data_IF_279877689675
#
_entry.id   IF_279877689675
#
_cell.length_a   1.000
_cell.length_b   1.000
_cell.length_c   1.000
_cell.angle_alpha   90.00
_cell.angle_beta   90.00
_cell.angle_gamma   90.00
#
_symmetry.space_group_name_H-M   'P 1'
#
loop_
_entity.id
_entity.type
_entity.pdbx_description
1 polymer ?
#
# COMPACT_ATOMS: atom_id res chain seq x y z
N UNK A 1 -1.82 13.85 -20.48
CA UNK A 1 -1.84 12.69 -20.22
C UNK A 1 -1.90 11.74 -21.62
N UNK A 2 -1.53 10.82 -21.95
CA UNK A 2 -2.57 9.66 -23.36
C UNK A 2 -3.16 9.56 -23.25
N UNK A 3 -4.40 9.21 -24.52
CA UNK A 3 -5.72 9.30 -24.73
C UNK A 3 -6.66 8.39 -23.66
N UNK A 4 -5.99 8.69 -23.02
CA UNK A 4 -7.32 7.74 -21.61
C UNK A 4 -6.72 7.87 -20.46
N UNK A 5 -8.43 8.25 -19.67
CA UNK A 5 -7.85 8.46 -18.02
C UNK A 5 -7.63 7.22 -17.04
N UNK A 6 -7.10 7.98 -16.49
CA UNK A 6 -6.89 6.66 -15.03
C UNK A 6 -8.43 6.52 -14.16
N UNK A 7 -8.71 4.93 -14.45
CA UNK A 7 -9.82 4.53 -13.71
C UNK A 7 -9.98 3.92 -12.55
N UNK A 8 -10.20 4.39 -11.40
CA UNK A 8 -10.21 3.48 -10.10
C UNK A 8 -11.90 2.84 -9.91
N UNK A 9 -11.88 1.63 -9.78
CA UNK A 9 -13.35 1.01 -9.06
C UNK A 9 -13.12 0.33 -8.13
N UNK A 10 -14.24 0.67 -6.80
CA UNK A 10 -14.13 -0.25 -5.51
C UNK A 10 -15.67 -0.93 -5.76
N UNK A 11 -15.79 -1.63 -4.78
CA UNK A 11 -16.74 -2.63 -4.79
C UNK A 11 -17.24 -2.53 -3.17
N UNK A 12 -18.63 -3.03 -3.09
CA UNK A 12 -18.98 -3.61 -1.53
C UNK A 12 -18.32 -4.90 -1.32
N UNK A 13 -18.33 -5.68 -2.18
CA UNK A 13 -17.83 -6.95 -2.09
C UNK A 13 -16.30 -6.63 -1.73
N UNK A 14 -15.75 -5.94 -1.74
CA UNK A 14 -14.34 -5.82 -0.93
C UNK A 14 -14.09 -4.62 -0.12
N UNK A 15 -15.18 -4.41 0.03
CA UNK A 15 -15.20 -3.58 1.75
C UNK A 15 -14.25 -2.23 1.37
N UNK A 16 -14.53 -1.49 0.35
CA UNK A 16 -13.59 -0.13 0.16
C UNK A 16 -12.27 0.01 -0.76
N UNK A 17 -11.97 -1.63 -0.46
CA UNK A 17 -10.82 -2.15 -1.16
C UNK A 17 -10.74 -1.44 -2.57
N UNK A 18 -9.62 -1.39 -3.55
CA UNK A 18 -9.42 -0.87 -5.16
C UNK A 18 -9.67 -2.36 -5.54
N UNK A 19 -10.74 -2.74 -6.35
CA UNK A 19 -11.25 -3.97 -7.07
C UNK A 19 -10.40 -3.73 -8.35
N UNK A 20 -10.14 -2.41 -9.16
CA UNK A 20 -10.09 -2.40 -10.57
C UNK A 20 -9.41 -0.87 -10.20
N UNK A 21 -8.41 -1.34 -11.18
CA UNK A 21 -7.17 0.46 -11.82
C UNK A 21 -6.91 0.37 -12.99
N UNK A 22 -7.77 0.62 -14.04
CA UNK A 22 -7.28 1.01 -15.40
C UNK A 22 -6.82 2.34 -15.88
N UNK A 23 -5.91 1.87 -17.17
CA UNK A 23 -5.25 3.02 -17.93
C UNK A 23 -5.07 2.57 -19.57
N UNK A 24 -5.45 3.23 -20.09
CA UNK A 24 -5.45 3.35 -21.79
C UNK A 24 -5.59 1.43 -22.20
N UNK A 25 -6.98 1.16 -21.55
CA UNK A 25 -7.81 -0.29 -21.75
C UNK A 25 -7.15 -1.21 -21.05
N UNK A 26 -5.75 -0.79 -20.76
CA UNK A 26 -5.63 -2.06 -19.71
C UNK A 26 -5.78 -2.23 -17.89
N UNK A 27 -6.39 -3.24 -17.29
CA UNK A 27 -6.82 -3.57 -16.31
C UNK A 27 -4.83 -3.99 -15.30
N UNK A 28 -4.86 -3.39 -14.46
CA UNK A 28 -3.37 -3.73 -13.59
C UNK A 28 -3.41 -4.16 -12.34
N UNK A 29 -5.25 -4.12 -11.83
CA UNK A 29 -5.35 -5.08 -10.79
C UNK A 29 -6.03 -6.62 -11.02
N UNK A 30 -5.17 -7.60 -10.54
CA UNK A 30 -5.86 -8.44 -10.46
C UNK A 30 -6.73 -9.20 -9.06
N UNK A 31 -7.70 -8.64 -9.18
CA UNK A 31 -8.29 -8.73 -8.07
C UNK A 31 -9.87 -9.91 -7.85
N UNK A 32 -9.05 -11.00 -8.72
CA UNK A 32 -9.87 -12.45 -8.43
C UNK A 32 -10.30 -13.10 -7.24
N UNK A 33 -9.68 -12.88 -6.01
CA UNK A 33 -10.72 -13.13 -4.58
C UNK A 33 -9.68 -12.40 -3.91
N UNK A 34 -10.87 -12.82 -3.12
CA UNK A 34 -9.58 -11.38 -1.59
C UNK A 34 -8.57 -11.62 -1.09
N UNK A 35 -7.97 -10.95 -0.75
CA UNK A 35 -6.26 -10.82 -0.70
C UNK A 35 -5.82 -9.64 -1.87
N UNK A 36 -6.30 -9.93 -3.28
CA UNK A 36 -5.46 -9.63 -4.54
C UNK A 36 -6.03 -8.20 -4.79
N UNK A 37 -6.46 -7.15 -4.02
CA UNK A 37 -6.63 -5.75 -4.46
C UNK A 37 -5.65 -5.22 -4.43
N UNK A 38 -5.73 -3.87 -5.12
CA UNK A 38 -5.00 -2.48 -4.17
C UNK A 38 -5.55 -2.22 -2.91
N UNK A 39 -4.93 -2.58 -1.79
CA UNK A 39 -4.97 -2.55 -0.54
C UNK A 39 -4.50 -2.16 0.47
N UNK A 40 -4.95 -1.59 1.71
CA UNK A 40 -4.19 -1.36 3.08
C UNK A 40 -4.11 -2.82 3.69
N UNK A 41 -3.22 -3.44 4.65
CA UNK A 41 -2.97 -4.12 5.90
C UNK A 41 -2.42 -4.10 6.97
N UNK A 42 -2.40 -4.64 7.83
CA UNK A 42 -1.97 -4.22 9.14
C UNK A 42 -1.53 -5.92 9.69
N UNK A 43 0.02 -5.85 10.21
CA UNK A 43 0.35 -6.99 10.90
C UNK A 43 0.78 -6.49 12.51
N UNK A 44 0.31 -7.26 13.37
CA UNK A 44 1.05 -7.12 14.80
C UNK A 44 1.80 -8.49 15.91
N UNK A 45 2.08 -8.23 16.90
CA UNK A 45 2.80 -8.91 17.54
C UNK A 45 1.91 -9.58 18.20
N UNK A 46 0.76 -8.86 18.74
CA UNK A 46 -0.26 -8.78 20.14
C UNK A 46 0.28 -9.34 21.00
N UNK A 47 1.08 -8.75 21.40
CA UNK A 47 1.86 -8.80 23.06
C UNK A 47 2.66 -10.26 23.01
N UNK A 48 3.48 -10.44 22.10
CA UNK A 48 4.05 -12.09 21.66
C UNK A 48 4.71 -12.26 20.53
N UNK A 49 5.87 -13.20 20.36
CA UNK A 49 6.47 -13.22 19.31
C UNK A 49 5.92 -12.49 18.19
N UNK A 50 6.59 -11.97 17.23
CA UNK A 50 5.89 -11.54 15.81
C UNK A 50 6.01 -12.38 15.16
N UNK A 51 5.35 -12.40 14.24
CA UNK A 51 4.67 -13.31 13.28
C UNK A 51 3.60 -13.23 12.07
N UNK A 52 4.34 -12.81 10.82
CA UNK A 52 3.48 -12.83 10.07
C UNK A 52 2.04 -13.16 9.62
N UNK A 53 0.95 -12.49 9.47
CA UNK A 53 -0.17 -13.50 9.17
C UNK A 53 -1.02 -13.91 10.54
N UNK A 54 -0.43 -13.94 11.41
CA UNK A 54 -0.94 -13.94 12.51
C UNK A 54 -1.77 -13.52 13.47
N UNK A 55 -1.84 -12.21 13.54
CA UNK A 55 -2.39 -11.16 14.19
C UNK A 55 -2.47 -9.94 12.69
N UNK A 56 -3.36 -10.34 11.95
CA UNK A 56 -3.60 -9.68 10.35
C UNK A 56 -4.60 -8.88 10.24
N UNK A 57 -5.11 -7.76 10.33
CA UNK A 57 -6.42 -7.01 9.59
C UNK A 57 -5.47 -6.48 7.99
N UNK A 58 -6.96 -6.88 7.53
CA UNK A 58 -7.19 -6.48 6.03
C UNK A 58 -8.25 -5.89 5.31
N UNK A 59 -7.86 -4.99 4.95
CA UNK A 59 -8.92 -3.93 4.11
C UNK A 59 -10.00 -4.75 3.09
N UNK A 60 -9.32 -5.75 2.27
CA UNK A 60 -10.66 -6.15 1.00
C UNK A 60 -11.49 -7.37 1.83
N UNK A 61 -11.13 -8.26 3.06
CA UNK A 61 -11.59 -9.34 3.91
C UNK A 61 -10.55 -10.13 4.67
N UNK A 62 -11.17 -11.36 4.61
CA UNK A 62 -10.44 -12.73 4.81
C UNK A 62 -10.02 -13.57 3.79
N UNK A 63 -8.96 -14.56 4.09
CA UNK A 63 -8.55 -15.31 3.08
C UNK A 63 -10.08 -16.40 2.56
N UNK A 64 -10.83 -16.39 3.66
CA UNK A 64 -11.94 -17.56 3.36
C UNK A 64 -13.00 -16.81 2.64
N UNK A 65 -12.62 -15.74 2.64
CA UNK A 65 -14.16 -14.96 1.37
C UNK A 65 -13.93 -15.10 0.26
N UNK A 66 -12.35 -15.28 -0.33
CA UNK A 66 -11.83 -16.18 -1.89
C UNK A 66 -12.48 -15.40 -2.60
N UNK A 67 -13.25 -16.23 -4.17
CA UNK A 67 -13.40 -15.82 -4.73
C UNK A 67 -15.16 -15.16 -3.96
N UNK A 68 -15.76 -15.41 -3.40
CA UNK A 68 -17.01 -14.67 -2.71
C UNK A 68 -17.47 -13.40 -3.28
N UNK A 69 -19.06 -13.28 -2.72
CA UNK A 69 -19.33 -11.73 -3.65
C UNK A 69 -19.41 -10.71 -1.91
N UNK A 70 -18.91 -11.29 -1.18
CA UNK A 70 -19.52 -10.64 0.36
C UNK A 70 -17.48 -10.37 0.90
N UNK A 71 -17.45 -9.65 1.55
CA UNK A 71 -16.45 -9.19 2.21
C UNK A 71 -16.80 -9.62 4.03
N UNK A 72 -16.01 -10.24 4.22
CA UNK A 72 -15.75 -10.32 5.93
C UNK A 72 -15.20 -8.95 6.87
N UNK A 73 -14.79 -8.03 6.25
CA UNK A 73 -14.00 -6.29 6.64
C UNK A 73 -15.81 -5.52 6.21
N UNK A 74 -16.14 -4.99 7.23
CA UNK A 74 -17.81 -4.02 7.15
C UNK A 74 -16.97 -2.49 6.70
N UNK A 75 -17.35 -2.28 5.13
CA UNK A 75 -17.39 -0.72 4.91
C UNK A 75 -18.62 0.35 5.05
N UNK A 76 -17.77 1.27 6.22
CA UNK A 76 -18.91 1.85 7.20
C UNK A 76 -19.28 3.34 6.18
N UNK A 77 -18.21 3.66 5.15
CA UNK A 77 -18.55 4.69 4.30
C UNK A 77 -17.53 5.19 3.25
N UNK A 78 -18.30 5.38 2.25
CA UNK A 78 -17.62 5.22 0.60
C UNK A 78 -18.27 6.76 0.15
N UNK A 79 -17.09 8.06 -0.02
CA UNK A 79 -17.71 8.81 -1.33
C UNK A 79 -16.73 8.97 -2.25
N UNK A 80 -17.41 9.05 -3.41
CA UNK A 80 -16.35 9.37 -4.44
C UNK A 80 -16.90 10.53 -5.56
N UNK A 81 -16.01 11.39 -5.27
CA UNK A 81 -16.24 13.14 -6.11
C UNK A 81 -15.06 13.05 -6.80
N UNK A 82 -15.16 13.86 -8.62
CA UNK A 82 -14.39 14.21 -9.24
C UNK A 82 -13.42 12.95 -9.59
N UNK A 83 -12.19 13.00 -8.72
CA UNK A 83 -10.45 12.70 -8.53
C UNK A 83 -10.67 12.29 -7.52
N UNK A 84 -11.54 12.16 -6.31
CA UNK A 84 -11.26 11.55 -5.21
C UNK A 84 -12.07 10.49 -5.03
N UNK A 85 -11.54 9.63 -4.25
CA UNK A 85 -12.39 8.04 -3.41
C UNK A 85 -11.93 8.34 -1.78
N UNK A 86 -12.71 8.46 -1.09
CA UNK A 86 -12.52 8.31 0.33
C UNK A 86 -13.48 7.09 0.82
N UNK A 87 -12.98 6.52 1.32
CA UNK A 87 -13.55 5.12 2.25
C UNK A 87 -12.99 4.66 3.88
N UNK A 88 -14.07 4.69 4.83
CA UNK A 88 -14.23 3.96 5.68
C UNK A 88 -14.48 2.83 5.71
N UNK A 89 -13.25 1.40 6.57
CA UNK A 89 -13.61 0.45 6.97
C UNK A 89 -12.95 -0.31 8.37
N UNK A 90 -14.09 -1.20 8.53
CA UNK A 90 -13.60 -2.41 9.80
C UNK A 90 -12.63 -3.19 9.46
N UNK A 91 -11.66 -3.39 9.19
CA UNK A 91 -11.06 -5.03 8.93
C UNK A 91 -11.08 -6.01 8.89
N UNK A 92 -11.06 -7.19 8.57
CA UNK A 92 -11.30 -8.66 8.85
C UNK A 92 -9.99 -8.91 9.21
N UNK A 93 -10.15 -10.28 9.96
CA UNK A 93 -8.65 -11.09 10.06
C UNK A 93 -8.40 -11.48 8.91
N UNK A 94 -7.33 -11.48 8.01
CA UNK A 94 -6.62 -12.58 7.10
C UNK A 94 -6.93 -14.00 7.48
N UNK A 95 -6.70 -14.27 8.73
CA UNK A 95 -6.86 -15.56 9.41
C UNK A 95 -8.14 -15.43 10.50
N UNK A 96 -8.92 -16.38 10.10
CA UNK A 96 -10.23 -16.89 11.20
C UNK A 96 -9.28 -17.37 12.46
N UNK A 97 -9.98 -17.83 13.44
CA UNK A 97 -9.69 -18.42 14.86
C UNK A 97 -9.39 -19.79 14.37
N UNK A 98 -8.39 -20.27 14.83
CA UNK A 98 -7.62 -21.51 14.87
C UNK A 98 -7.12 -22.14 13.08
N UNK A 99 -7.07 -21.07 12.59
CA UNK A 99 -6.47 -21.43 11.29
C UNK A 99 -5.14 -20.94 11.24
N UNK A 100 -3.82 -21.11 10.50
CA UNK A 100 -2.90 -21.08 10.34
C UNK A 100 -2.20 -20.50 9.24
N UNK A 101 -1.01 -19.74 9.50
CA UNK A 101 -0.27 -19.41 8.24
C UNK A 101 1.24 -19.56 8.91
N UNK A 102 1.86 -19.96 7.73
CA UNK A 102 3.53 -20.90 7.32
C UNK A 102 3.69 -22.23 9.50
N UNK A 103 2.90 -22.08 9.29
CA UNK A 103 2.61 -23.39 10.89
C UNK A 103 1.89 -22.55 11.91
N UNK A 104 2.23 -21.56 11.76
CA UNK A 104 1.83 -20.76 13.24
C UNK A 104 0.10 -20.43 13.59
N UNK A 105 -0.46 -20.89 14.57
CA UNK A 105 -1.81 -20.80 14.82
C UNK A 105 -1.98 -18.77 14.43
N UNK A 106 -3.15 -18.83 14.25
CA UNK A 106 -3.50 -17.54 14.35
C UNK A 106 -4.24 -16.42 15.70
N UNK A 107 -3.55 -15.40 15.79
CA UNK A 107 -3.64 -14.87 17.22
C UNK A 107 -5.22 -14.06 17.51
N UNK A 108 -5.92 -14.12 16.51
CA UNK A 108 -7.47 -13.60 16.81
C UNK A 108 -8.46 -14.62 17.73
N UNK A 109 -9.51 -14.39 17.94
CA UNK A 109 -10.47 -14.81 18.58
C UNK A 109 -12.02 -14.78 17.65
N UNK A 110 -11.74 -13.28 17.01
CA UNK A 110 -12.95 -13.34 16.10
C UNK A 110 -12.26 -12.96 15.02
N UNK A 111 -13.45 -13.27 14.05
CA UNK A 111 -13.28 -13.41 12.52
C UNK A 111 -13.03 -11.45 11.95
N UNK A 112 -14.08 -10.52 12.46
CA UNK A 112 -13.83 -9.33 12.27
C UNK A 112 -13.26 -8.35 13.57
N UNK A 113 -12.11 -7.61 13.11
CA UNK A 113 -10.75 -7.15 13.62
C UNK A 113 -11.63 -5.84 14.31
N UNK A 114 -11.12 -5.01 15.25
CA UNK A 114 -11.90 -3.83 15.62
C UNK A 114 -10.61 -2.51 15.43
N UNK A 115 -9.79 -2.79 14.14
CA UNK A 115 -8.93 -1.72 13.60
C UNK A 115 -9.58 -2.01 12.35
N UNK A 116 -9.47 0.01 12.49
CA UNK A 116 -10.23 0.51 11.30
C UNK A 116 -8.67 1.07 10.39
N UNK A 117 -9.88 1.47 9.08
CA UNK A 117 -8.78 2.50 7.77
C UNK A 117 -9.44 3.24 7.66
N UNK A 118 -9.29 4.04 7.46
CA UNK A 118 -9.51 5.17 6.66
C UNK A 118 -8.80 5.49 5.55
N UNK A 119 -9.23 5.84 4.61
CA UNK A 119 -8.39 6.30 3.20
C UNK A 119 -8.96 7.20 2.01
N UNK A 120 -8.01 8.14 1.46
CA UNK A 120 -8.41 9.18 0.36
C UNK A 120 -7.11 8.59 -0.61
N UNK A 121 -7.99 8.74 -2.06
CA UNK A 121 -7.07 8.24 -2.97
C UNK A 121 -7.65 9.28 -3.90
N UNK A 122 -6.59 9.93 -4.41
CA UNK A 122 -6.48 11.30 -5.46
C UNK A 122 -6.21 11.31 -6.59
N UNK A 123 -6.25 10.69 -7.61
CA UNK A 123 -5.75 11.10 -9.31
C UNK A 123 -5.38 12.51 -9.50
N UNK A 124 -4.42 12.56 -9.92
CA UNK A 124 -3.64 13.54 -11.06
C UNK A 124 -3.18 14.73 -10.42
N UNK A 125 -2.10 14.21 -9.25
CA UNK A 125 -1.72 15.34 -8.02
C UNK A 125 -0.72 16.28 -8.84
N UNK A 126 -0.38 17.55 -8.17
CA UNK A 126 0.83 18.29 -8.30
C UNK A 126 0.96 18.72 -9.96
N UNK A 127 -0.30 18.70 -10.87
CA UNK A 127 -0.25 19.04 -12.67
C UNK A 127 0.47 17.34 -12.96
N UNK A 128 -0.03 15.94 -12.51
CA UNK A 128 1.17 14.70 -12.12
C UNK A 128 0.15 13.98 -12.73
N UNK A 129 -0.57 13.79 -14.07
CA UNK A 129 -1.70 13.05 -14.44
C UNK A 129 -1.56 11.50 -14.04
N UNK A 130 -0.22 10.72 -13.59
CA UNK A 130 -0.13 9.60 -13.73
C UNK A 130 0.08 9.33 -12.08
N UNK A 131 0.06 10.28 -11.30
CA UNK A 131 0.21 9.95 -9.96
C UNK A 131 -1.15 10.22 -9.10
N UNK A 132 -1.29 8.97 -7.89
CA UNK A 132 -2.27 8.08 -7.27
C UNK A 132 -2.11 8.78 -6.33
N UNK A 133 -2.11 9.53 -5.34
CA UNK A 133 -1.82 9.94 -3.62
C UNK A 133 -2.64 8.98 -3.03
N UNK A 134 -2.42 8.33 -2.30
CA UNK A 134 -2.65 7.18 -1.81
C UNK A 134 -2.66 7.28 0.06
N UNK A 135 -3.55 8.03 0.78
CA UNK A 135 -3.69 8.71 1.92
C UNK A 135 -4.63 7.49 2.52
N UNK A 136 -3.89 6.88 3.95
CA UNK A 136 -4.50 5.87 4.81
C UNK A 136 -3.84 6.63 6.45
N UNK A 137 -5.08 6.09 6.98
CA UNK A 137 -4.96 6.13 8.36
C UNK A 137 -5.39 4.79 9.14
N UNK A 138 -4.71 4.37 9.85
CA UNK A 138 -4.74 2.72 10.64
C UNK A 138 -5.00 3.61 11.79
N UNK A 139 -6.25 2.86 12.67
CA UNK A 139 -6.87 3.26 14.26
C UNK A 139 -6.30 1.94 14.52
N UNK A 140 -5.02 1.85 15.69
CA UNK A 140 -4.63 0.84 16.52
C UNK A 140 -6.36 0.88 17.62
N UNK A 141 -7.11 -0.28 17.61
CA UNK A 141 -7.86 0.28 19.21
C UNK A 141 -7.45 0.05 20.25
N UNK A 142 -8.04 1.03 21.40
CA UNK A 142 -7.70 0.60 22.80
C UNK A 142 -7.84 -0.45 23.64
N UNK A 143 -7.07 -0.85 24.46
CA UNK A 143 -6.97 -1.84 24.71
C UNK A 143 -6.50 -3.18 23.95
N UNK A 144 -5.70 -3.13 23.00
CA UNK A 144 -5.01 -4.03 22.50
C UNK A 144 -3.66 -3.39 22.73
N UNK A 145 -2.58 -5.03 23.35
CA UNK A 145 -1.17 -4.32 23.62
C UNK A 145 -0.23 -4.69 21.90
N UNK A 146 0.31 -3.88 22.02
CA UNK A 146 1.23 -4.25 21.02
C UNK A 146 2.83 -3.69 21.24
N UNK A 147 3.83 -4.60 20.52
CA UNK A 147 5.35 -3.35 20.77
C UNK A 147 5.57 -3.22 19.69
N UNK A 148 5.10 -4.09 18.40
CA UNK A 148 5.51 -4.15 16.87
C UNK A 148 3.99 -3.79 16.06
N UNK A 149 3.73 -3.03 15.32
CA UNK A 149 3.63 -3.13 13.86
C UNK A 149 4.41 -2.96 12.61
N UNK A 150 3.43 -3.48 11.56
CA UNK A 150 3.95 -3.76 10.56
C UNK A 150 2.54 -3.53 9.50
N UNK A 151 2.98 -1.98 8.85
CA UNK A 151 1.60 -1.54 8.42
C UNK A 151 1.95 -1.37 6.93
N UNK A 152 1.39 -2.39 5.89
CA UNK A 152 1.42 -2.68 4.62
C UNK A 152 0.30 -1.63 4.50
N UNK A 153 0.87 -0.05 4.05
CA UNK A 153 0.11 1.24 3.82
C UNK A 153 -0.95 1.11 2.54
N UNK A 154 -0.17 0.38 1.29
CA UNK A 154 -0.54 0.07 0.20
C UNK A 154 0.11 -1.30 -0.66
N UNK A 155 -0.58 -2.14 -1.43
CA UNK A 155 -0.34 -2.76 -1.90
C UNK A 155 -0.65 -3.29 -3.35
N UNK A 156 -0.28 -3.16 -4.31
CA UNK A 156 -0.77 -3.72 -5.47
C UNK A 156 -0.59 -5.22 -6.23
N UNK A 157 -1.39 -5.66 -6.51
CA UNK A 157 -1.41 -7.57 -7.41
C UNK A 157 -1.55 -7.34 -8.70
N UNK A 158 -0.43 -7.68 -9.34
CA UNK A 158 -1.13 -6.85 -11.04
C UNK A 158 -0.84 -8.43 -11.60
N UNK A 159 -1.72 -8.66 -12.81
CA UNK A 159 -1.60 -9.64 -14.16
C UNK A 159 0.01 -9.88 -13.73
N UNK A 160 -0.23 -11.32 -14.37
CA UNK A 160 1.79 -11.29 -14.69
C UNK A 160 2.26 -11.13 -16.10
N UNK A 161 1.55 -10.24 -16.70
CA UNK A 161 2.19 -9.99 -17.85
C UNK A 161 2.98 -8.67 -17.50
N UNK A 162 2.28 -8.13 -16.20
CA UNK A 162 3.51 -6.97 -15.40
C UNK A 162 4.85 -7.52 -14.89
N UNK A 163 5.51 -8.16 -16.24
CA UNK A 163 6.80 -9.29 -15.55
C UNK A 163 8.20 -8.87 -15.24
N UNK A 164 8.44 -7.39 -15.66
CA UNK A 164 9.73 -6.35 -15.87
C UNK A 164 9.41 -5.83 -14.52
N UNK A 165 10.52 -6.68 -13.50
CA UNK A 165 10.58 -5.86 -12.13
C UNK A 165 12.10 -4.73 -12.06
N UNK A 166 11.68 -3.68 -11.41
CA UNK A 166 12.61 -2.75 -11.62
C UNK A 166 12.80 -1.91 -10.17
N UNK A 167 13.89 -1.68 -9.75
CA UNK A 167 14.24 -0.84 -8.90
C UNK A 167 14.30 0.52 -9.81
N UNK A 168 13.93 1.70 -8.90
CA UNK A 168 14.14 2.72 -8.98
C UNK A 168 14.56 4.05 -7.87
N UNK A 169 15.77 4.51 -8.32
CA UNK A 169 16.10 5.56 -7.63
C UNK A 169 16.02 7.03 -8.39
N UNK A 170 14.98 7.75 -7.28
CA UNK A 170 14.68 9.14 -8.27
C UNK A 170 15.65 10.06 -7.84
N UNK A 171 16.27 9.96 -6.59
CA UNK A 171 17.61 10.73 -6.70
C UNK A 171 18.53 11.17 -7.93
N UNK A 172 19.17 9.88 -8.05
CA UNK A 172 20.03 9.88 -9.50
C UNK A 172 19.45 9.46 -10.81
N UNK A 173 17.83 9.43 -10.71
CA UNK A 173 17.18 9.28 -11.71
C UNK A 173 17.55 7.71 -12.48
N UNK A 174 18.29 6.81 -11.53
CA UNK A 174 18.58 5.51 -12.29
C UNK A 174 17.32 4.36 -12.29
N UNK A 175 16.97 3.66 -13.20
CA UNK A 175 16.40 2.51 -13.28
C UNK A 175 17.42 1.30 -13.62
N UNK A 176 17.47 0.37 -12.43
CA UNK A 176 17.96 -1.14 -12.82
C UNK A 176 16.76 -2.61 -12.45
N UNK A 177 17.08 -3.40 -13.23
CA UNK A 177 16.32 -4.77 -12.89
C UNK A 177 16.51 -4.96 -11.93
N UNK A 178 15.03 -5.87 -11.38
CA UNK A 178 15.07 -6.14 -10.03
C UNK A 178 14.92 -7.61 -10.34
N UNK A 179 15.36 -8.44 -9.37
CA UNK A 179 14.31 -10.31 -9.15
C UNK A 179 13.15 -9.73 -8.74
N UNK A 180 12.38 -11.00 -9.24
CA UNK A 180 10.68 -10.87 -8.85
C UNK A 180 10.78 -11.30 -7.05
N UNK A 181 11.92 -11.86 -6.31
CA UNK A 181 11.75 -11.41 -5.07
C UNK A 181 11.78 -13.39 -3.99
N UNK A 182 11.24 -13.62 -3.33
CA UNK A 182 10.55 -12.74 -2.64
C UNK A 182 11.38 -12.02 -1.40
N UNK A 183 11.03 -10.34 -1.19
CA UNK A 183 11.75 -9.64 -0.29
C UNK A 183 11.49 -8.24 -0.42
N UNK A 184 11.81 -7.72 0.62
CA UNK A 184 11.77 -5.78 0.77
C UNK A 184 13.16 -5.63 0.67
N UNK A 185 13.22 -4.31 -0.08
CA UNK A 185 14.62 -3.60 -0.39
C UNK A 185 14.55 -1.92 -0.11
N UNK A 186 15.86 -1.40 0.37
CA UNK A 186 15.14 0.38 0.44
C UNK A 186 14.69 1.25 -0.19
N UNK A 187 14.81 0.67 -1.80
CA UNK A 187 13.99 2.08 -3.06
C UNK A 187 13.20 1.89 -3.61
N UNK A 188 12.37 2.56 -3.71
CA UNK A 188 11.13 2.13 -5.03
C UNK A 188 10.84 1.17 -5.42
N UNK A 189 10.10 0.47 -6.08
CA UNK A 189 9.80 -0.53 -6.61
C UNK A 189 8.61 -0.33 -8.53
N UNK A 190 9.10 -0.70 -9.20
CA UNK A 190 8.15 -0.34 -10.39
C UNK A 190 7.68 -1.97 -11.64
N UNK A 191 6.89 -2.54 -11.77
CA UNK A 191 6.38 -3.50 -12.16
C UNK A 191 6.20 -2.74 -13.41
N UNK A 192 6.50 -3.27 -14.82
CA UNK A 192 5.95 -3.44 -16.11
C UNK A 192 5.70 -4.26 -17.31
N UNK A 193 4.73 -4.27 -18.02
CA UNK A 193 4.69 -4.88 -19.36
C UNK A 193 6.74 -5.04 -20.23
N UNK A 194 6.75 -6.02 -20.72
CA UNK A 194 7.84 -6.71 -21.45
C UNK A 194 7.95 -5.07 -21.97
N UNK A 195 7.22 -4.62 -22.94
CA UNK A 195 7.19 -3.32 -24.02
C UNK A 195 7.56 -2.03 -23.50
N UNK A 196 7.45 -2.30 -22.20
CA UNK A 196 7.31 -0.91 -20.85
C UNK A 196 5.96 -0.05 -21.46
N UNK A 197 5.18 -0.69 -22.26
CA UNK A 197 3.71 0.31 -22.38
C UNK A 197 3.21 0.63 -20.94
N UNK A 198 2.80 -0.04 -20.20
CA UNK A 198 2.26 -0.28 -19.04
C UNK A 198 3.39 -0.65 -17.70
N UNK A 199 3.26 0.19 -16.82
CA UNK A 199 3.78 0.02 -15.83
C UNK A 199 3.20 0.32 -14.60
N UNK A 200 2.94 0.04 -12.91
CA UNK A 200 2.84 0.22 -11.73
C UNK A 200 3.67 0.64 -10.95
N UNK A 201 3.93 1.38 -10.28
CA UNK A 201 4.96 1.44 -9.27
C UNK A 201 5.12 2.04 -7.79
N UNK A 202 5.33 2.15 -6.44
CA UNK A 202 5.37 3.15 -5.61
C UNK A 202 5.95 3.57 -5.22
N UNK A 203 5.61 4.95 -4.54
CA UNK A 203 6.94 5.86 -3.81
C UNK A 203 6.41 6.13 -2.58
N UNK A 204 6.97 6.07 -1.42
CA UNK A 204 6.78 7.58 -0.44
C UNK A 204 7.70 8.23 -0.08
N UNK A 205 7.92 9.43 0.55
CA UNK A 205 8.29 10.43 0.79
C UNK A 205 9.42 9.63 2.16
N UNK A 206 8.46 9.08 2.93
CA UNK A 206 8.89 8.61 4.33
C UNK A 206 9.63 7.60 4.61
N UNK A 207 9.94 6.75 3.02
CA UNK A 207 10.36 5.44 3.01
C UNK A 207 12.16 6.00 2.47
N UNK A 208 12.68 5.13 3.14
CA UNK A 208 12.98 4.25 3.94
C UNK A 208 12.85 5.10 5.66
N UNK A 209 11.63 3.78 6.06
CA UNK A 209 11.64 4.36 7.62
C UNK A 209 12.77 4.03 8.73
N UNK A 210 12.67 5.62 9.43
CA UNK A 210 13.72 5.43 10.49
C UNK A 210 13.85 3.73 11.29
N UNK A 211 15.10 3.03 11.56
CA UNK A 211 15.15 1.98 12.22
C UNK A 211 15.34 0.62 11.19
N UNK A 212 14.55 1.08 9.71
CA UNK A 212 14.26 0.19 8.66
C UNK A 212 15.08 0.74 7.40
N UNK A 213 16.42 0.81 7.34
CA UNK A 213 16.70 1.67 6.36
C UNK A 213 17.16 0.62 5.20
N UNK A 214 16.78 -0.47 5.33
CA UNK A 214 16.94 -1.73 4.38
C UNK A 214 16.02 -2.30 3.69
N UNK A 215 14.93 -1.78 4.63
CA UNK A 215 13.34 -2.24 3.95
C UNK A 215 12.26 -1.16 3.70
N UNK A 216 11.14 -1.79 3.30
CA UNK A 216 9.87 -1.09 3.01
C UNK A 216 9.10 -1.12 1.77
N UNK A 217 10.11 -1.32 0.52
CA UNK A 217 9.18 -1.43 -0.58
C UNK A 217 9.17 -3.28 -1.06
N UNK A 218 8.34 -3.93 -0.84
CA UNK A 218 8.93 -5.51 -1.28
C UNK A 218 7.87 -5.65 -2.84
N UNK A 219 8.58 -7.15 -3.13
CA UNK A 219 8.40 -7.40 -4.45
C UNK A 219 8.25 -9.23 -4.35
N UNK A 220 7.12 -9.45 -5.15
CA UNK A 220 6.40 -10.81 -4.79
C UNK A 220 5.90 -11.24 -6.01
N UNK A 221 6.28 -12.79 -6.27
CA UNK A 221 5.80 -13.78 -7.75
C UNK A 221 5.41 -14.54 -7.44
N UNK A 222 3.87 -14.84 -7.25
CA UNK A 222 3.22 -15.82 -6.84
C UNK A 222 2.60 -17.32 -8.24
N UNK A 223 3.63 -17.71 -8.23
CA UNK A 223 3.60 -18.70 -9.50
C UNK A 223 2.17 -19.47 -9.69
N UNK A 224 1.58 -19.63 -9.05
CA UNK A 224 -0.01 -20.70 -8.51
C UNK A 224 -1.15 -19.88 -8.92
N UNK A 225 -1.01 -18.63 -8.01
CA UNK A 225 -2.10 -17.23 -8.38
C UNK A 225 -2.03 -16.74 -9.45
N UNK A 226 -0.54 -16.90 -10.55
CA UNK A 226 -0.16 -16.54 -11.61
C UNK A 226 -0.69 -14.65 -10.89
N UNK A 227 -0.06 -14.36 -10.23
CA UNK A 227 -0.32 -12.55 -9.90
C UNK A 227 1.50 -12.23 -9.91
N UNK A 228 1.67 -11.16 -9.43
CA UNK A 228 2.79 -10.59 -8.93
C UNK A 228 2.43 -9.12 -8.14
N UNK A 229 3.08 -8.89 -7.32
CA UNK A 229 2.70 -7.83 -6.03
C UNK A 229 3.86 -7.18 -5.62
N UNK A 230 3.58 -6.03 -5.49
CA UNK A 230 4.38 -5.29 -4.84
C UNK A 230 3.64 -4.39 -3.37
N UNK A 231 4.37 -4.16 -2.40
CA UNK A 231 3.97 -3.00 -1.82
C UNK A 231 4.76 -2.15 -1.08
N UNK A 232 4.24 -0.89 0.26
CA UNK A 232 5.15 -0.03 0.28
C UNK A 232 4.63 -0.50 1.97
N UNK A 233 5.72 -0.54 2.92
CA UNK A 233 5.35 -1.38 4.41
C UNK A 233 6.25 -0.43 5.47
N UNK A 234 5.76 0.34 6.18
CA UNK A 234 5.79 1.16 7.37
C UNK A 234 6.07 -0.13 8.56
N UNK A 235 6.81 -0.01 9.41
CA UNK A 235 7.06 -0.35 11.07
C UNK A 235 7.14 0.63 12.19
N UNK A 236 6.37 0.71 13.20
CA UNK A 236 6.37 1.05 14.32
C UNK A 236 7.04 0.01 15.36
N UNK A 237 7.80 0.19 16.08
CA UNK A 237 8.21 0.08 17.55
C UNK A 237 8.13 0.91 18.29
N UNK A 238 7.35 -0.05 19.55
CA UNK A 238 8.26 0.67 21.42
C UNK A 238 8.38 -0.20 22.14
N UNK A 239 9.07 0.02 23.01
CA UNK A 239 9.58 -0.80 23.76
C UNK A 239 8.91 -1.59 24.92
N UNK A 240 7.69 -0.43 25.44
CA UNK A 240 6.82 -0.22 26.12
C UNK A 240 5.35 -1.10 25.86
N UNK A 241 4.62 0.17 24.96
CA UNK A 241 3.62 0.09 23.98
C UNK A 241 3.10 0.63 22.61
N UNK A 242 2.73 0.41 21.79
CA UNK A 242 2.73 0.99 21.00
C UNK A 242 0.97 1.53 21.43
N UNK A 243 0.87 3.08 20.98
CA UNK A 243 -0.04 4.08 21.20
C UNK A 243 -1.04 3.62 20.53
N UNK A 244 -2.77 3.31 21.44
CA UNK A 244 -3.85 3.75 20.29
C UNK A 244 -4.40 4.41 19.81
N UNK A 245 -4.60 4.49 18.53
CA UNK A 245 -5.19 5.68 17.87
C UNK A 245 -4.64 5.47 16.51
N UNK A 246 -4.76 6.86 15.83
CA UNK A 246 -4.56 6.69 14.19
C UNK A 246 -2.97 7.05 14.21
N UNK A 247 -2.56 6.29 13.21
CA UNK A 247 -1.64 6.11 12.33
C UNK A 247 -1.91 6.68 11.16
N UNK A 248 -0.98 7.91 10.71
CA UNK A 248 -1.64 8.23 9.19
C UNK A 248 0.00 7.98 8.07
N UNK A 249 -0.32 7.52 7.10
CA UNK A 249 0.71 7.70 5.57
C UNK A 249 0.39 7.87 4.86
N UNK A 250 1.26 8.30 3.71
CA UNK A 250 1.18 8.71 2.58
C UNK A 250 1.85 7.67 1.37
N UNK A 251 1.77 7.13 0.58
CA UNK A 251 2.05 6.65 -0.17
C UNK A 251 1.57 7.51 -2.11
N UNK A 252 2.14 7.08 -3.06
CA UNK A 252 1.96 7.32 -4.47
C UNK A 252 2.15 6.45 -5.14
N UNK A 253 0.63 5.69 -5.93
CA UNK A 253 0.82 4.87 -6.70
C UNK A 253 0.82 5.76 -8.13
N UNK A 254 1.76 4.91 -9.09
CA UNK A 254 2.18 5.57 -10.42
C UNK A 254 1.83 4.83 -11.04
N UNK A 255 1.23 5.16 -12.31
CA UNK A 255 0.28 4.71 -13.65
C UNK A 255 0.68 5.13 -14.77
N UNK A 256 0.87 4.07 -15.89
CA UNK A 256 1.77 4.43 -17.74
C UNK A 256 2.29 4.06 -18.18
N UNK A 257 2.85 4.57 -18.80
CA UNK A 257 4.29 4.02 -19.59
C UNK A 257 5.55 3.78 -18.38
N UNK A 258 6.75 2.92 -18.58
CA UNK A 258 7.64 3.07 -17.65
C UNK A 258 8.07 4.27 -17.92
N UNK A 259 8.41 5.17 -18.79
CA UNK A 259 9.07 6.56 -18.81
C UNK A 259 7.97 7.42 -17.93
N UNK A 260 6.46 7.13 -18.09
CA UNK A 260 5.53 7.93 -16.91
C UNK A 260 6.07 8.09 -15.46
N UNK A 261 5.98 6.61 -15.35
CA UNK A 261 6.54 6.01 -13.88
C UNK A 261 7.41 7.14 -13.31
N UNK A 262 8.73 6.96 -14.30
CA UNK A 262 10.11 7.32 -13.33
C UNK A 262 9.95 8.98 -13.76
N UNK A 263 9.50 9.48 -14.59
CA UNK A 263 9.41 11.02 -14.77
C UNK A 263 8.77 11.43 -13.58
N UNK A 264 7.41 10.78 -13.59
CA UNK A 264 6.40 10.85 -12.15
C UNK A 264 7.00 11.22 -11.04
N UNK A 265 7.19 9.80 -10.60
CA UNK A 265 8.14 9.61 -9.63
C UNK A 265 9.50 10.69 -9.44
N UNK A 266 10.30 10.57 -10.29
CA UNK A 266 11.21 12.01 -10.13
C UNK A 266 10.44 13.32 -9.62
N UNK A 267 9.46 13.52 -10.44
CA UNK A 267 8.84 14.68 -10.23
C UNK A 267 8.48 15.11 -9.02
N UNK A 268 7.52 14.05 -8.16
CA UNK A 268 7.51 13.70 -6.89
C UNK A 268 8.82 14.20 -6.01
N UNK A 269 9.68 13.71 -6.10
CA UNK A 269 10.73 13.45 -5.40
C UNK A 269 11.06 14.31 -5.34
N UNK A 270 11.47 15.50 -6.31
CA UNK A 270 12.18 16.81 -6.18
C UNK A 270 11.05 18.13 -5.98
N UNK A 271 10.00 17.69 -5.83
CA UNK A 271 8.67 18.38 -5.13
C UNK A 271 8.64 18.57 -3.63
N UNK A 272 9.19 16.89 -3.07
CA UNK A 272 9.48 17.05 -1.84
C UNK A 272 10.87 17.57 -1.29
N UNK A 273 11.79 17.36 -1.79
CA UNK A 273 13.15 18.01 -1.60
C UNK A 273 13.33 19.35 -0.92
N UNK A 274 12.47 20.03 -1.79
CA UNK A 274 12.11 21.57 -1.72
C UNK A 274 11.35 21.96 -1.42
N UNK A 275 10.49 21.42 -0.79
CA UNK A 275 9.56 21.44 0.60
C UNK A 275 10.47 21.51 1.98
N UNK A 276 11.23 20.17 1.81
CA UNK A 276 11.85 19.76 2.88
C UNK A 276 12.88 21.39 3.15
N UNK A 277 13.37 21.96 1.85
CA UNK A 277 14.60 22.92 2.19
C UNK A 277 14.21 24.15 2.51
N UNK A 278 12.66 24.25 1.83
CA UNK A 278 11.61 25.70 2.33
C UNK A 278 11.53 25.67 3.97
N UNK A 279 11.16 24.61 4.56
CA UNK A 279 10.69 24.76 5.82
C UNK A 279 11.89 24.49 6.77
N UNK A 280 12.92 24.26 6.21
CA UNK A 280 14.54 25.02 7.48
C UNK A 280 14.49 25.91 6.64
N UNK A 281 14.46 26.68 5.88
CA UNK A 281 14.87 28.30 5.43
C UNK A 281 13.51 28.87 6.75
N UNK A 282 12.23 28.69 6.95
CA UNK A 282 11.30 29.07 7.76
C UNK A 282 11.76 29.25 9.13
N UNK A 283 12.23 27.86 9.55
CA UNK A 283 12.66 28.07 11.07
C UNK A 283 14.07 28.57 11.51
N UNK A 284 14.49 28.50 10.68
CA UNK A 284 16.35 29.83 10.50
C UNK A 284 15.50 31.19 10.96
N UNK A 285 14.40 31.57 10.36
CA UNK A 285 13.54 33.35 10.34
C UNK A 285 13.01 33.38 11.72
N UNK A 286 12.58 32.57 12.73
CA UNK A 286 11.51 32.33 13.34
C UNK A 286 12.30 32.98 14.37
N UNK A 287 13.84 32.47 14.79
CA UNK A 287 14.72 32.81 15.66
C UNK A 287 15.86 34.05 15.85
N UNK A 288 14.92 35.21 15.84
CA UNK A 288 15.68 36.44 15.63
C UNK A 288 14.61 37.43 15.84
N UNK A 289 13.56 38.08 16.89
CA UNK A 289 13.07 38.98 17.77
C UNK A 289 12.68 38.74 18.81
#
# INVERSE_FOLDING_TARGET
>A
AGTSEIVITTTSRVAGAIHSLTWNGLEFIDSTDHGRQMQSAANFDANSRFVPETFNPTEAGSRFDGVGTRSSSVLHSLAAEANVLSTENQMAFWLRPGAKSAGHLAKNTTVLSRHYVKKTVTIGIHGLPHAIVYDVTFTIPKGERHHYAQFEVVTGYMPPAFSKFWIFDPAIKHLAPLSDGPGEQPKPVIFSTPDAKYAMGVWSAEQPSEGYEQAGYGRFKFKAEKVVKWNCVFREYHPKQLAAGDYFYRCYVLVGTLKNVTDTMTALHRSFDKSKGSSSNTAARRVKN
#
